data_IF_110901545022
#
_entry.id   IF_110901545022
#
_cell.length_a   1.000
_cell.length_b   1.000
_cell.length_c   1.000
_cell.angle_alpha   90.00
_cell.angle_beta   90.00
_cell.angle_gamma   90.00
#
_symmetry.space_group_name_H-M   'P 1'
#
loop_
_entity.id
_entity.type
_entity.pdbx_description
1 polymer ?
#
# COMPACT_ATOMS: atom_id res chain seq x y z
N UNK A 1 -81.94 16.16 -14.75
CA UNK A 1 -81.03 16.73 -16.02
C UNK A 1 -79.70 16.79 -16.41
N UNK A 2 -79.31 16.36 -17.45
CA UNK A 2 -78.33 15.79 -17.81
C UNK A 2 -77.09 16.13 -18.19
N UNK A 3 -76.39 15.66 -17.69
CA UNK A 3 -74.68 15.96 -18.66
C UNK A 3 -74.34 14.72 -18.55
N UNK A 4 -73.93 13.60 -19.09
CA UNK A 4 -73.27 13.30 -20.85
C UNK A 4 -71.87 13.29 -20.52
N UNK A 5 -71.63 12.16 -20.90
CA UNK A 5 -70.00 11.29 -21.14
C UNK A 5 -68.94 11.22 -20.63
N UNK A 6 -68.01 10.58 -20.75
CA UNK A 6 -67.94 9.69 -21.58
C UNK A 6 -66.90 8.39 -21.74
N UNK A 7 -67.51 6.92 -22.29
CA UNK A 7 -67.07 5.64 -22.51
C UNK A 7 -65.80 6.09 -22.84
N UNK A 8 -64.73 5.23 -22.91
CA UNK A 8 -63.24 4.61 -23.04
C UNK A 8 -62.44 3.70 -22.75
N UNK A 9 -62.66 2.33 -23.79
CA UNK A 9 -62.08 1.00 -22.91
C UNK A 9 -60.62 1.10 -23.71
N UNK A 10 -60.25 0.16 -22.78
CA UNK A 10 -58.86 -0.61 -23.46
C UNK A 10 -58.00 -0.02 -24.61
N UNK A 11 -56.98 0.29 -24.00
CA UNK A 11 -55.20 0.60 -24.89
C UNK A 11 -54.34 0.04 -23.74
N UNK A 12 -53.84 -1.24 -23.43
CA UNK A 12 -52.92 -1.58 -22.58
C UNK A 12 -51.84 -0.89 -23.67
N UNK A 13 -51.16 -0.41 -23.32
CA UNK A 13 -49.79 0.44 -23.53
C UNK A 13 -48.51 0.14 -22.60
N UNK A 14 -48.09 -1.07 -22.41
CA UNK A 14 -46.75 -1.18 -22.01
C UNK A 14 -45.46 -1.19 -22.70
N UNK A 15 -45.25 0.30 -22.04
CA UNK A 15 -44.03 0.66 -22.52
C UNK A 15 -43.22 0.24 -21.43
N UNK A 16 -42.69 -0.93 -21.99
CA UNK A 16 -41.58 -2.06 -21.31
C UNK A 16 -40.27 -0.79 -22.00
N UNK A 17 -39.65 0.44 -21.04
CA UNK A 17 -38.53 1.47 -21.53
C UNK A 17 -37.58 0.10 -20.71
N UNK A 18 -37.02 -0.94 -22.07
CA UNK A 18 -36.02 -1.08 -21.51
C UNK A 18 -34.37 -0.28 -21.53
N UNK A 19 -34.54 0.25 -21.04
CA UNK A 19 -32.92 0.66 -19.90
C UNK A 19 -32.05 0.25 -20.17
N UNK A 20 -31.27 -0.76 -21.00
CA UNK A 20 -30.15 -0.87 -20.93
C UNK A 20 -29.20 0.38 -20.30
N UNK A 21 -28.97 0.65 -19.54
CA UNK A 21 -28.20 1.74 -18.76
C UNK A 21 -26.70 1.53 -18.82
N UNK A 22 -26.09 1.80 -20.50
CA UNK A 22 -24.81 1.82 -20.65
C UNK A 22 -23.79 2.70 -19.61
N UNK A 23 -24.03 1.88 -18.41
CA UNK A 23 -23.20 2.49 -17.41
C UNK A 23 -21.44 2.43 -18.03
N UNK A 24 -20.89 4.18 -18.37
CA UNK A 24 -19.77 4.61 -18.88
C UNK A 24 -18.90 3.53 -18.13
N UNK A 25 -17.76 2.66 -18.64
CA UNK A 25 -16.87 2.05 -17.64
C UNK A 25 -15.62 2.94 -16.85
N UNK A 26 -16.30 3.18 -16.24
CA UNK A 26 -15.18 3.94 -14.63
C UNK A 26 -15.11 3.32 -13.64
N UNK A 27 -14.39 2.49 -13.63
CA UNK A 27 -13.77 1.96 -12.50
C UNK A 27 -14.67 1.04 -11.65
N UNK A 28 -15.19 -0.34 -12.39
CA UNK A 28 -15.70 -1.86 -12.07
C UNK A 28 -14.46 -2.45 -11.50
N UNK A 29 -13.14 -2.02 -11.49
CA UNK A 29 -11.82 -3.22 -10.87
C UNK A 29 -12.14 -4.07 -12.09
N UNK A 30 -12.00 -3.95 -13.26
CA UNK A 30 -11.76 -4.53 -14.49
C UNK A 30 -12.93 -5.63 -14.69
N UNK A 31 -13.96 -5.83 -14.20
CA UNK A 31 -14.44 -6.40 -14.13
C UNK A 31 -15.45 -6.16 -15.61
N UNK A 32 -15.80 -7.14 -16.42
CA UNK A 32 -16.56 -6.93 -18.10
C UNK A 32 -18.17 -7.63 -17.57
N UNK A 33 -17.86 -8.51 -17.02
CA UNK A 33 -19.07 -8.97 -16.78
C UNK A 33 -19.77 -9.10 -14.98
N UNK A 34 -20.59 -8.52 -14.97
CA UNK A 34 -21.22 -8.96 -13.01
C UNK A 34 -21.75 -9.57 -12.82
N UNK A 35 -21.13 -10.83 -12.67
CA UNK A 35 -22.20 -12.22 -12.29
C UNK A 35 -22.43 -12.14 -10.74
N UNK A 36 -23.02 -13.51 -10.83
CA UNK A 36 -23.54 -13.85 -8.77
C UNK A 36 -21.98 -13.97 -8.25
N UNK A 37 -20.91 -14.64 -8.61
CA UNK A 37 -19.85 -14.17 -7.80
C UNK A 37 -19.21 -13.05 -7.78
N UNK A 38 -18.73 -12.35 -8.48
CA UNK A 38 -18.20 -11.16 -8.18
C UNK A 38 -19.61 -9.80 -7.39
N UNK A 39 -20.66 -10.38 -7.57
CA UNK A 39 -21.54 -9.50 -6.75
C UNK A 39 -21.53 -9.75 -5.21
N UNK A 40 -21.54 -11.60 -5.04
CA UNK A 40 -21.16 -11.66 -3.56
C UNK A 40 -19.87 -11.81 -2.87
N UNK A 41 -18.91 -11.78 -4.08
CA UNK A 41 -17.52 -11.24 -3.72
C UNK A 41 -17.28 -9.77 -2.96
N UNK A 42 -18.30 -8.81 -3.83
CA UNK A 42 -17.99 -7.73 -3.65
C UNK A 42 -18.96 -7.39 -2.30
N UNK A 43 -20.23 -7.71 -1.87
CA UNK A 43 -20.81 -7.70 -0.74
C UNK A 43 -19.95 -7.84 0.67
N UNK A 44 -19.45 -9.53 0.04
CA UNK A 44 -18.75 -9.70 1.54
C UNK A 44 -17.60 -8.84 1.88
N UNK A 45 -16.43 -8.00 0.68
CA UNK A 45 -15.89 -7.46 0.90
C UNK A 45 -16.06 -5.77 1.74
N UNK A 46 -17.20 -5.71 1.26
CA UNK A 46 -17.72 -3.93 1.77
C UNK A 46 -18.23 -4.46 3.49
N UNK A 47 -18.73 -5.30 3.73
CA UNK A 47 -18.75 -6.13 5.32
C UNK A 47 -17.76 -6.03 5.96
N UNK A 48 -16.18 -6.62 5.20
CA UNK A 48 -15.23 -6.57 5.74
C UNK A 48 -14.61 -5.21 5.75
N UNK A 49 -14.80 -4.32 4.89
CA UNK A 49 -14.18 -3.32 5.64
C UNK A 49 -15.13 -2.53 6.17
N UNK A 50 -15.97 -2.34 6.27
CA UNK A 50 -16.89 -1.82 7.59
C UNK A 50 -16.69 -2.45 8.45
N UNK A 51 -16.22 -4.16 8.94
CA UNK A 51 -15.30 -4.57 10.27
C UNK A 51 -14.03 -3.89 10.12
N UNK A 52 -13.41 -3.96 9.02
CA UNK A 52 -11.90 -3.26 9.88
C UNK A 52 -11.19 -2.10 9.78
N UNK A 53 -12.70 -1.03 9.66
CA UNK A 53 -12.43 -0.16 9.85
C UNK A 53 -11.90 0.16 11.51
N UNK A 54 -11.15 0.95 11.87
CA UNK A 54 -10.63 1.29 13.09
C UNK A 54 -11.35 2.70 13.67
N UNK A 55 -12.32 2.38 14.34
CA UNK A 55 -13.16 4.19 14.94
C UNK A 55 -12.05 4.56 15.59
N UNK A 56 -11.20 4.27 16.24
CA UNK A 56 -9.86 5.29 17.06
C UNK A 56 -8.62 5.06 16.20
N UNK A 57 -8.54 5.28 14.79
CA UNK A 57 -7.41 5.44 14.16
C UNK A 57 -6.45 5.85 14.89
N UNK A 58 -6.62 6.60 15.40
CA UNK A 58 -4.99 7.47 16.52
C UNK A 58 -4.16 6.63 17.30
N UNK A 59 -5.32 5.44 18.19
CA UNK A 59 -4.38 4.18 18.72
C UNK A 59 -3.53 3.66 18.25
N UNK A 60 -3.83 3.45 16.33
CA UNK A 60 -3.07 2.87 15.54
C UNK A 60 -1.85 3.72 15.18
N UNK A 61 -1.81 4.68 15.23
CA UNK A 61 -0.55 5.48 15.03
C UNK A 61 0.16 5.43 15.96
N UNK A 62 -0.33 5.51 17.45
CA UNK A 62 0.46 5.66 18.67
C UNK A 62 1.07 4.53 18.57
N UNK A 63 0.71 3.53 18.54
CA UNK A 63 0.51 1.74 18.33
C UNK A 63 2.28 2.06 17.22
N UNK A 64 2.39 2.33 16.52
CA UNK A 64 3.32 2.52 15.39
C UNK A 64 4.30 3.61 15.47
N UNK A 65 4.18 4.53 16.57
CA UNK A 65 5.48 5.37 16.43
C UNK A 65 5.57 4.64 17.83
N UNK A 66 5.20 4.07 18.78
CA UNK A 66 6.14 3.07 19.65
C UNK A 66 6.61 2.31 19.73
N UNK A 67 6.91 1.43 18.85
CA UNK A 67 7.39 0.22 18.10
C UNK A 67 8.51 0.84 17.43
N UNK A 68 8.33 2.46 16.54
CA UNK A 68 9.26 2.65 15.83
C UNK A 68 10.44 3.65 17.00
N UNK A 69 10.35 4.05 17.92
CA UNK A 69 11.20 4.45 18.54
C UNK A 69 11.82 3.26 19.86
N UNK A 70 10.82 1.92 20.16
CA UNK A 70 11.67 0.86 20.96
C UNK A 70 12.87 0.21 20.14
N UNK A 71 12.45 0.69 18.27
CA UNK A 71 13.47 0.09 17.74
C UNK A 71 14.90 0.38 17.42
N UNK A 72 14.90 2.20 17.78
CA UNK A 72 15.62 2.83 17.37
C UNK A 72 16.63 3.10 19.14
N UNK A 73 15.61 3.01 19.79
CA UNK A 73 16.76 2.79 21.45
C UNK A 73 17.09 1.63 21.42
N UNK A 74 17.19 0.22 21.55
CA UNK A 74 17.30 -0.71 21.42
C UNK A 74 18.69 -0.72 20.51
N UNK A 75 18.71 -0.03 19.29
CA UNK A 75 19.64 0.03 18.47
C UNK A 75 21.12 0.64 18.76
N UNK A 76 20.80 1.69 19.90
CA UNK A 76 21.95 2.20 20.20
C UNK A 76 22.23 4.02 18.98
N UNK A 77 21.53 4.00 17.75
CA UNK A 77 21.86 5.23 17.09
C UNK A 77 21.94 6.57 17.38
N UNK A 78 21.39 6.57 19.05
CA UNK A 78 21.17 7.70 19.19
C UNK A 78 22.78 8.50 19.95
N UNK A 79 23.38 7.26 20.83
CA UNK A 79 24.71 7.24 21.03
C UNK A 79 25.73 6.94 20.55
N UNK A 80 25.49 6.75 19.10
CA UNK A 80 26.53 6.33 18.41
C UNK A 80 27.31 7.52 17.73
N UNK A 81 26.83 8.58 17.70
CA UNK A 81 27.58 9.88 16.98
C UNK A 81 28.18 10.38 17.59
N UNK A 82 28.09 10.48 19.75
CA UNK A 82 28.74 11.13 20.13
C UNK A 82 29.50 10.24 20.65
N UNK A 83 30.05 8.95 20.47
CA UNK A 83 30.54 7.99 21.00
C UNK A 83 31.79 7.52 19.67
N UNK A 84 31.43 7.86 19.07
CA UNK A 84 32.70 7.83 17.72
C UNK A 84 33.61 8.89 17.36
N UNK A 85 32.74 10.49 17.76
CA UNK A 85 33.40 11.85 18.02
C UNK A 85 34.51 11.26 19.25
N UNK A 86 34.02 11.03 20.12
CA UNK A 86 34.92 11.04 21.11
C UNK A 86 36.17 9.64 21.22
N UNK A 87 35.83 8.88 20.07
CA UNK A 87 36.91 8.11 20.08
C UNK A 87 37.87 8.47 19.12
N UNK A 88 37.00 9.35 17.70
CA UNK A 88 38.36 10.20 17.12
C UNK A 88 39.27 11.17 17.33
N UNK A 89 38.77 11.69 18.54
CA UNK A 89 39.36 12.64 19.39
C UNK A 89 40.41 12.19 20.69
N UNK A 90 40.82 10.80 20.42
CA UNK A 90 41.40 10.16 21.29
C UNK A 90 42.18 9.23 20.62
N UNK A 91 42.25 9.19 18.68
CA UNK A 91 43.68 8.70 18.40
C UNK A 91 43.12 7.46 18.13
N UNK A 92 42.38 7.00 18.42
CA UNK A 92 42.29 4.90 18.77
C UNK A 92 41.18 4.91 17.43
N UNK A 93 41.98 3.83 16.53
CA UNK A 93 41.07 3.39 15.17
C UNK A 93 40.04 2.71 15.79
N UNK A 94 38.85 2.87 15.11
CA UNK A 94 37.97 2.39 15.51
C UNK A 94 38.18 1.24 14.87
N UNK A 95 38.09 -0.12 16.06
CA UNK A 95 37.82 -1.71 15.58
C UNK A 95 36.56 -1.37 15.57
N UNK A 96 36.24 -2.00 13.67
CA UNK A 96 35.16 -2.17 13.31
C UNK A 96 35.02 -3.80 13.51
N UNK A 97 33.71 -3.47 14.49
CA UNK A 97 32.82 -4.47 15.09
C UNK A 97 32.55 -5.18 14.02
N UNK A 98 32.98 -6.34 13.74
CA UNK A 98 32.55 -7.40 13.07
C UNK A 98 30.94 -7.68 12.86
N UNK A 99 31.02 -6.84 11.46
CA UNK A 99 29.51 -8.15 11.05
C UNK A 99 28.02 -8.26 11.60
N UNK A 100 27.43 -7.62 12.64
CA UNK A 100 26.23 -8.05 13.52
C UNK A 100 25.36 -6.91 12.58
N UNK A 101 24.15 -7.74 11.53
CA UNK A 101 23.16 -6.88 10.82
C UNK A 101 22.72 -6.40 12.06
N UNK A 102 22.16 -5.35 11.75
CA UNK A 102 21.45 -3.78 11.85
C UNK A 102 20.34 -3.11 10.99
N UNK A 103 19.08 -4.11 11.36
CA UNK A 103 17.79 -3.30 10.65
C UNK A 103 17.72 -2.02 11.84
N UNK A 104 17.32 -0.90 11.28
CA UNK A 104 17.03 -0.35 12.16
C UNK A 104 15.51 0.27 12.22
N UNK A 105 14.94 0.10 11.28
CA UNK A 105 13.41 0.03 11.65
C UNK A 105 12.58 -0.66 12.28
N UNK A 106 11.33 -0.82 13.19
CA UNK A 106 10.80 -1.52 14.01
C UNK A 106 10.27 -2.53 13.02
N UNK A 107 9.96 -2.86 11.74
CA UNK A 107 9.39 -4.08 10.78
C UNK A 107 10.51 -5.33 10.62
N UNK A 108 11.50 -4.41 10.34
CA UNK A 108 12.76 -5.29 10.26
C UNK A 108 13.26 -6.15 10.74
N UNK A 109 13.61 -5.20 11.92
CA UNK A 109 14.49 -5.78 13.19
C UNK A 109 13.69 -6.99 13.88
N UNK A 110 12.11 -7.16 13.73
CA UNK A 110 11.20 -8.11 14.30
C UNK A 110 11.59 -9.31 13.67
N UNK A 111 12.26 -9.45 12.21
CA UNK A 111 12.70 -11.02 11.60
C UNK A 111 13.90 -11.16 11.12
N UNK A 112 14.34 -10.15 10.53
CA UNK A 112 16.35 -9.58 9.46
C UNK A 112 16.53 -10.10 10.32
N UNK A 113 17.04 -10.08 11.76
CA UNK A 113 18.08 -10.54 12.43
C UNK A 113 18.37 -12.22 12.71
N UNK A 114 16.86 -12.91 12.39
CA UNK A 114 16.86 -14.43 12.21
C UNK A 114 17.64 -14.56 11.32
N UNK A 115 19.04 -15.42 11.45
CA UNK A 115 19.76 -16.31 10.41
C UNK A 115 18.89 -17.41 9.55
N UNK A 116 17.73 -17.91 10.71
CA UNK A 116 17.06 -18.47 10.13
C UNK A 116 15.80 -18.39 9.37
N UNK A 117 15.71 -17.20 8.86
CA UNK A 117 14.80 -16.63 8.35
C UNK A 117 14.13 -17.56 7.46
N UNK A 118 14.84 -18.48 6.57
CA UNK A 118 14.77 -19.38 5.54
C UNK A 118 13.92 -20.25 5.94
N UNK A 119 13.90 -20.66 7.43
CA UNK A 119 13.30 -21.92 8.05
C UNK A 119 12.12 -21.57 8.57
N UNK A 120 12.32 -19.98 8.98
CA UNK A 120 10.75 -19.18 10.00
C UNK A 120 10.22 -18.42 8.90
N UNK A 121 10.17 -18.67 8.21
CA UNK A 121 10.31 -17.56 6.82
C UNK A 121 8.54 -17.26 7.08
N UNK A 122 7.55 -17.85 7.69
CA UNK A 122 6.20 -17.22 7.96
C UNK A 122 6.29 -15.99 9.54
N UNK A 123 7.27 -16.06 10.10
CA UNK A 123 7.35 -15.05 11.00
C UNK A 123 7.39 -13.73 10.62
N UNK A 124 7.88 -13.56 9.68
CA UNK A 124 7.49 -12.24 8.76
C UNK A 124 5.59 -11.66 9.12
N UNK A 125 4.83 -12.60 9.02
CA UNK A 125 3.58 -12.21 9.20
C UNK A 125 3.46 -11.48 10.91
N UNK A 126 4.20 -11.70 11.65
CA UNK A 126 4.08 -11.35 13.08
C UNK A 126 4.53 -10.07 13.32
N UNK A 127 5.03 -9.18 11.77
CA UNK A 127 5.86 -8.44 12.21
C UNK A 127 5.21 -6.70 11.39
N UNK A 128 4.07 -7.05 11.14
CA UNK A 128 3.50 -6.14 10.47
C UNK A 128 2.79 -5.31 11.62
N UNK A 129 3.16 -3.64 11.07
CA UNK A 129 2.39 -2.57 12.04
C UNK A 129 1.50 -1.84 11.21
N UNK A 130 0.79 -1.11 12.07
CA UNK A 130 0.37 0.33 11.20
C UNK A 130 -1.33 -0.32 11.01
N UNK A 131 -2.26 -0.07 9.77
CA UNK A 131 -2.99 0.04 10.09
C UNK A 131 -3.54 -1.65 9.39
N UNK A 132 -2.38 -2.15 8.48
CA UNK A 132 -2.06 -3.55 8.04
C UNK A 132 -1.80 -4.26 9.23
N UNK A 133 -2.04 -3.86 10.29
CA UNK A 133 -1.27 -4.81 11.82
C UNK A 133 -1.87 -6.01 11.90
N UNK A 134 -3.03 -6.75 11.17
CA UNK A 134 -3.89 -7.77 11.13
C UNK A 134 -3.79 -8.78 10.59
N UNK A 135 -2.69 -7.84 9.29
CA UNK A 135 -2.78 -9.39 8.06
C UNK A 135 -1.56 -10.30 8.07
N UNK A 136 -1.95 -11.22 8.35
CA UNK A 136 -1.52 -12.92 8.60
C UNK A 136 -0.74 -13.17 7.38
N UNK A 137 -1.48 -12.79 5.78
CA UNK A 137 -1.58 -13.14 4.51
C UNK A 137 -1.36 -15.18 4.84
N UNK A 138 -0.87 -15.74 4.26
CA UNK A 138 -1.11 -17.33 4.17
C UNK A 138 -0.64 -18.17 4.78
N UNK A 139 0.12 -17.12 6.28
CA UNK A 139 0.90 -18.19 7.38
C UNK A 139 0.45 -19.40 7.85
N UNK A 140 -1.33 -19.56 7.85
CA UNK A 140 -1.68 -21.07 8.49
C UNK A 140 -2.12 -22.17 7.11
N UNK A 141 -1.62 -21.67 5.96
CA UNK A 141 -1.51 -22.14 4.51
C UNK A 141 0.04 -23.21 4.63
N UNK A 142 0.24 -24.13 3.53
CA UNK A 142 1.20 -24.80 3.59
C UNK A 142 2.20 -24.03 2.78
N UNK A 143 3.52 -23.95 2.27
CA UNK A 143 3.94 -23.67 1.25
C UNK A 143 3.76 -24.22 -0.43
N UNK A 144 3.63 -23.27 -0.87
CA UNK A 144 3.67 -23.51 -2.30
C UNK A 144 5.29 -22.65 -2.88
N UNK A 145 5.75 -24.14 -3.86
CA UNK A 145 6.93 -23.14 -4.51
C UNK A 145 6.51 -23.09 -6.15
N UNK A 146 6.53 -22.11 -6.42
CA UNK A 146 6.83 -21.54 -7.99
C UNK A 146 8.32 -22.15 -8.69
N UNK A 147 8.05 -22.93 -10.02
CA UNK A 147 9.14 -23.82 -10.72
C UNK A 147 9.05 -23.15 -11.69
N UNK A 148 7.98 -22.50 -12.38
CA UNK A 148 7.74 -22.18 -13.64
C UNK A 148 7.19 -20.80 -13.73
N UNK A 149 7.57 -20.18 -14.51
CA UNK A 149 7.78 -18.89 -14.64
C UNK A 149 7.09 -18.47 -15.87
N UNK A 150 6.10 -19.03 -16.55
CA UNK A 150 5.41 -18.92 -17.63
C UNK A 150 3.51 -18.34 -16.80
N UNK A 151 2.94 -18.23 -18.05
CA UNK A 151 1.48 -17.70 -17.61
C UNK A 151 0.75 -17.77 -18.99
N UNK A 152 1.09 -18.72 -19.72
CA UNK A 152 0.63 -18.74 -21.36
C UNK A 152 -1.24 -19.42 -21.10
N UNK A 153 -1.43 -20.24 -19.85
CA UNK A 153 -2.78 -20.35 -19.61
C UNK A 153 -3.67 -19.64 -18.49
N UNK A 154 -4.20 -18.80 -18.88
CA UNK A 154 -5.24 -17.99 -18.26
C UNK A 154 -6.51 -18.59 -17.65
N UNK A 155 -6.64 -19.75 -18.08
CA UNK A 155 -7.99 -20.58 -17.65
C UNK A 155 -7.81 -21.50 -16.73
N UNK A 156 -6.58 -22.15 -17.21
CA UNK A 156 -6.24 -23.46 -16.54
C UNK A 156 -4.96 -23.18 -16.02
N UNK A 157 -4.52 -22.27 -15.53
CA UNK A 157 -2.74 -22.21 -14.85
C UNK A 157 -2.49 -23.53 -14.45
N UNK A 158 -1.23 -24.25 -15.02
CA UNK A 158 -0.42 -25.20 -14.27
C UNK A 158 -0.04 -25.13 -13.44
N UNK A 159 0.14 -26.23 -12.46
CA UNK A 159 0.98 -26.18 -11.27
C UNK A 159 2.10 -25.93 -11.02
N UNK A 160 3.15 -25.29 -10.10
CA UNK A 160 3.99 -24.67 -10.17
C UNK A 160 3.78 -23.54 -10.88
N UNK A 161 3.29 -22.77 -11.36
CA UNK A 161 3.02 -21.67 -11.90
C UNK A 161 3.05 -20.10 -10.97
N UNK A 162 3.15 -19.22 -11.12
CA UNK A 162 2.45 -18.46 -9.97
C UNK A 162 0.82 -17.92 -9.91
N UNK A 163 0.35 -17.85 -10.91
CA UNK A 163 -1.10 -17.77 -11.32
C UNK A 163 -1.90 -18.92 -10.77
N UNK A 164 -1.47 -20.21 -10.48
CA UNK A 164 -1.73 -21.28 -9.85
C UNK A 164 -2.20 -21.04 -8.72
N UNK A 165 -0.84 -20.87 -8.36
CA UNK A 165 -0.53 -20.50 -6.69
C UNK A 165 -2.01 -19.27 -6.01
N UNK A 166 -1.98 -18.74 -6.83
CA UNK A 166 -2.64 -17.17 -6.30
C UNK A 166 -3.64 -17.71 -6.42
N UNK A 167 -4.36 -18.39 -6.92
CA UNK A 167 -5.77 -18.65 -7.31
C UNK A 167 -6.25 -19.88 -6.62
N UNK A 168 -5.88 -20.23 -5.61
CA UNK A 168 -6.29 -21.67 -4.81
C UNK A 168 -7.59 -20.80 -4.30
N UNK A 169 -8.17 -22.27 -3.22
CA UNK A 169 -9.28 -20.91 -2.29
C UNK A 169 -8.60 -21.54 -0.90
N UNK A 170 -7.23 -21.56 -0.92
CA UNK A 170 -6.62 -22.23 0.69
C UNK A 170 -5.52 -21.22 0.71
N UNK A 171 -5.42 -20.83 2.38
CA UNK A 171 -4.33 -20.02 2.47
C UNK A 171 -3.10 -20.60 1.85
N UNK A 172 -1.75 -19.67 1.39
CA UNK A 172 -0.62 -20.36 0.74
C UNK A 172 0.32 -19.24 1.53
N UNK A 173 1.62 -19.79 1.54
CA UNK A 173 3.02 -18.85 1.44
C UNK A 173 3.65 -19.44 0.43
N UNK A 174 3.12 -18.71 -0.69
CA UNK A 174 4.32 -18.98 -2.18
C UNK A 174 5.54 -17.99 -1.81
N UNK A 175 6.50 -19.34 -2.12
CA UNK A 175 7.98 -18.93 -2.55
C UNK A 175 8.37 -18.99 -4.00
N UNK A 176 9.75 -18.92 -4.33
CA UNK A 176 10.11 -19.29 -5.52
C UNK A 176 11.49 -20.56 -5.31
N UNK A 177 10.97 -21.37 -5.94
CA UNK A 177 12.03 -22.17 -6.29
C UNK A 177 13.70 -21.59 -7.16
N UNK A 178 13.12 -20.91 -7.54
CA UNK A 178 14.62 -19.88 -8.48
C UNK A 178 14.46 -18.26 -8.48
N UNK A 179 15.61 -18.25 -9.12
CA UNK A 179 15.36 -16.56 -9.41
C UNK A 179 14.78 -16.70 -10.77
N UNK A 180 13.53 -15.79 -11.12
CA UNK A 180 12.56 -15.66 -12.38
C UNK A 180 12.20 -14.34 -12.90
N UNK A 181 12.13 -14.05 -13.67
CA UNK A 181 11.28 -13.10 -14.49
C UNK A 181 9.55 -14.06 -14.73
N UNK A 182 9.07 -12.86 -14.75
CA UNK A 182 7.31 -13.54 -14.93
C UNK A 182 6.99 -12.17 -15.52
N UNK A 183 6.68 -12.69 -17.08
CA UNK A 183 6.04 -11.74 -17.45
C UNK A 183 4.22 -12.29 -17.86
N UNK A 184 3.32 -11.31 -17.00
CA UNK A 184 1.98 -11.91 -16.90
C UNK A 184 1.26 -11.18 -18.25
N UNK A 185 0.56 -12.31 -18.76
CA UNK A 185 -0.13 -12.17 -20.13
C UNK A 185 -1.07 -10.85 -20.12
N UNK A 186 -1.81 -10.89 -18.42
CA UNK A 186 -2.95 -10.53 -18.23
C UNK A 186 -2.89 -10.30 -16.97
N UNK A 187 -3.86 -9.25 -16.33
CA UNK A 187 -3.74 -9.18 -15.00
C UNK A 187 -3.63 -10.48 -14.11
N UNK A 188 -2.74 -10.60 -12.97
CA UNK A 188 -2.71 -11.22 -12.13
C UNK A 188 -3.85 -11.11 -10.72
N UNK A 189 -4.73 -11.88 -10.52
CA UNK A 189 -5.97 -12.16 -9.96
C UNK A 189 -5.48 -12.91 -8.81
N UNK A 190 -5.43 -12.13 -7.50
CA UNK A 190 -5.21 -12.98 -6.57
C UNK A 190 -6.09 -13.06 -5.54
N UNK A 191 -6.34 -14.15 -4.98
CA UNK A 191 -7.56 -14.43 -3.57
C UNK A 191 -7.20 -14.37 -2.30
N UNK A 192 -7.75 -14.67 -1.32
CA UNK A 192 -7.64 -14.17 0.10
C UNK A 192 -6.51 -15.13 0.84
N UNK A 193 -5.54 -14.80 1.68
CA UNK A 193 -5.00 -15.45 2.74
C UNK A 193 -3.95 -15.84 1.59
N UNK A 194 -2.93 -14.85 0.90
CA UNK A 194 -2.27 -15.13 0.30
C UNK A 194 -0.82 -14.49 0.70
N UNK A 195 0.33 -15.01 0.54
CA UNK A 195 1.34 -14.35 0.86
C UNK A 195 2.41 -14.57 -0.32
N UNK A 196 3.31 -13.77 -0.82
CA UNK A 196 3.62 -13.59 -2.07
C UNK A 196 5.21 -13.00 -1.77
N UNK A 197 6.27 -14.54 -1.12
CA UNK A 197 7.64 -14.03 -0.74
C UNK A 197 8.75 -14.39 -1.44
N UNK A 198 8.86 -13.42 -1.91
CA UNK A 198 10.24 -13.58 -3.39
C UNK A 198 11.98 -13.37 -2.05
N UNK A 199 12.14 -13.85 -0.85
CA UNK A 199 12.89 -13.66 -0.61
C UNK A 199 13.57 -15.24 -0.60
N UNK A 200 14.98 -14.90 -0.59
CA UNK A 200 16.39 -15.78 -0.94
C UNK A 200 16.26 -15.78 -2.84
N UNK A 201 15.35 -15.32 -3.57
CA UNK A 201 15.47 -15.17 -5.21
C UNK A 201 15.40 -13.77 -5.79
N UNK A 202 15.72 -13.47 -6.56
CA UNK A 202 15.57 -12.21 -7.38
C UNK A 202 15.04 -12.52 -8.45
N UNK A 203 13.23 -12.39 -7.69
CA UNK A 203 11.93 -12.30 -8.52
C UNK A 203 11.50 -10.95 -9.13
N UNK A 204 10.96 -10.90 -10.84
CA UNK A 204 10.90 -10.18 -10.95
C UNK A 204 9.17 -10.02 -12.21
N UNK A 205 7.89 -9.50 -11.53
CA UNK A 205 7.03 -9.01 -12.23
C UNK A 205 6.90 -8.22 -13.55
N UNK A 206 7.58 -8.19 -14.76
CA UNK A 206 7.80 -7.15 -15.36
C UNK A 206 7.41 -7.09 -17.42
N UNK A 207 7.19 -6.47 -17.21
CA UNK A 207 7.18 -6.40 -19.31
C UNK A 207 5.46 -6.96 -19.38
N UNK A 208 4.68 -7.37 -18.77
CA UNK A 208 3.22 -7.52 -18.71
C UNK A 208 2.54 -6.83 -17.80
N UNK A 209 1.35 -7.21 -17.20
CA UNK A 209 0.61 -6.94 -16.73
C UNK A 209 0.75 -6.80 -14.65
N UNK A 210 -0.28 -6.19 -14.22
CA UNK A 210 0.15 -6.09 -13.15
C UNK A 210 -0.80 -6.78 -11.65
N UNK A 211 -0.56 -6.94 -10.54
CA UNK A 211 -1.33 -7.48 -9.53
C UNK A 211 -2.43 -6.96 -9.18
N UNK A 212 -3.50 -8.24 -9.21
CA UNK A 212 -4.95 -7.53 -8.76
C UNK A 212 -5.77 -7.76 -7.54
N UNK A 213 -5.96 -7.68 -6.70
CA UNK A 213 -6.48 -7.21 -5.62
C UNK A 213 -7.98 -6.86 -5.19
N UNK A 214 -8.76 -7.90 -5.76
CA UNK A 214 -10.10 -7.03 -5.90
C UNK A 214 -10.93 -7.87 -5.03
N UNK A 215 -11.72 -7.61 -4.24
CA UNK A 215 -12.34 -7.81 -3.14
C UNK A 215 -12.22 -8.89 -2.17
N UNK A 216 -10.99 -9.04 -2.14
CA UNK A 216 -9.99 -9.81 -1.43
C UNK A 216 -9.74 -9.31 0.29
N UNK A 217 -9.32 -10.13 0.99
CA UNK A 217 -8.73 -10.09 2.18
C UNK A 217 -7.13 -10.37 2.89
N UNK A 218 -6.97 -10.29 3.49
CA UNK A 218 -5.49 -10.71 4.51
C UNK A 218 -4.49 -11.49 2.87
N UNK A 219 -4.15 -10.60 2.77
CA UNK A 219 -2.64 -10.68 1.74
C UNK A 219 -1.55 -9.61 2.08
N UNK A 220 -0.32 -10.34 1.82
CA UNK A 220 1.32 -9.66 1.32
C UNK A 220 1.85 -10.07 0.47
N UNK A 221 2.27 -9.05 -0.11
CA UNK A 221 3.21 -8.98 -0.93
C UNK A 221 5.00 -8.59 -0.89
N UNK A 222 5.59 -9.38 -0.28
CA UNK A 222 6.84 -9.11 -0.39
C UNK A 222 8.15 -9.71 -0.56
N UNK A 223 8.68 -8.58 -0.77
CA UNK A 223 10.63 -8.93 -1.30
C UNK A 223 9.97 -9.10 -2.87
N UNK A 224 9.48 -8.59 -3.99
CA UNK A 224 9.47 -9.06 -5.19
C UNK A 224 9.73 -6.75 -5.86
N UNK A 225 10.34 -7.52 -7.11
CA UNK A 225 10.67 -6.61 -8.17
C UNK A 225 9.25 -6.31 -9.08
N UNK A 226 8.80 -5.06 -9.18
CA UNK A 226 7.41 -5.05 -10.23
C UNK A 226 7.46 -3.65 -10.90
N UNK A 227 8.31 -3.75 -12.20
CA UNK A 227 8.39 -3.27 -13.51
C UNK A 227 7.78 -3.26 -14.57
N UNK A 228 8.19 -1.87 -15.24
CA UNK A 228 7.77 -2.14 -17.06
C UNK A 228 6.15 -2.79 -17.06
N UNK A 229 5.27 -2.58 -15.95
CA UNK A 229 4.15 -2.85 -16.63
C UNK A 229 3.21 -2.19 -17.27
N UNK A 230 2.44 -3.30 -18.20
CA UNK A 230 2.01 -2.70 -19.15
C UNK A 230 0.03 -2.69 -19.71
N UNK A 231 -0.52 -2.54 -20.20
CA UNK A 231 -2.50 -2.87 -19.98
C UNK A 231 -2.22 -3.76 -20.45
N UNK A 232 -2.95 -4.91 -19.83
CA UNK A 232 -3.59 -6.09 -20.37
C UNK A 232 -4.67 -6.04 -21.38
N UNK A 233 -4.51 -6.89 -22.33
CA UNK A 233 -6.23 -6.45 -23.24
C UNK A 233 -7.15 -7.43 -22.79
N UNK A 234 -7.23 -7.68 -21.59
CA UNK A 234 -8.42 -8.24 -20.67
C UNK A 234 -8.69 -10.02 -21.35
N UNK A 235 -9.83 -10.47 -21.33
CA UNK A 235 -10.58 -11.76 -21.47
C UNK A 235 -10.86 -12.45 -20.49
N UNK A 236 -11.11 -13.86 -20.46
CA UNK A 236 -11.46 -14.80 -20.21
C UNK A 236 -10.08 -15.24 -18.93
N UNK A 237 -10.25 -14.71 -17.51
CA UNK A 237 -8.86 -14.93 -16.80
C UNK A 237 -9.96 -15.54 -15.03
N UNK A 238 -9.42 -16.38 -15.14
CA UNK A 238 -9.14 -17.29 -13.74
C UNK A 238 -8.87 -16.78 -12.69
N UNK A 239 -10.21 -16.12 -11.86
CA UNK A 239 -9.77 -15.56 -10.49
C UNK A 239 -9.94 -16.46 -9.22
N UNK A 240 -10.45 -17.37 -9.42
CA UNK A 240 -10.58 -18.35 -7.78
C UNK A 240 -10.18 -20.12 -8.71
N UNK A 241 -10.15 -20.61 -7.81
CA UNK A 241 -10.30 -22.49 -8.19
C UNK A 241 -11.63 -22.97 -8.82
N UNK A 242 -12.15 -22.05 -8.62
CA UNK A 242 -13.22 -22.69 -9.30
C UNK A 242 -14.50 -22.16 -10.20
N UNK A 243 -13.83 -20.76 -10.67
CA UNK A 243 -14.16 -19.73 -11.20
C UNK A 243 -13.37 -18.31 -12.36
N UNK A 244 -13.63 -18.61 -13.82
CA UNK A 244 -13.37 -17.74 -14.23
C UNK A 244 -14.57 -16.65 -15.05
N UNK A 245 -13.56 -15.43 -14.81
CA UNK A 245 -14.25 -14.41 -15.35
C UNK A 245 -13.86 -13.35 -16.38
N UNK A 246 -14.71 -12.54 -17.31
CA UNK A 246 -14.40 -11.73 -18.24
C UNK A 246 -13.85 -10.74 -18.10
N UNK A 247 -12.55 -10.60 -18.43
CA UNK A 247 -12.10 -9.18 -17.68
C UNK A 247 -11.93 -8.12 -18.97
N UNK A 248 -11.85 -6.88 -18.55
CA UNK A 248 -11.73 -5.87 -19.64
C UNK A 248 -10.51 -5.33 -19.42
N UNK A 249 -10.41 -4.29 -20.55
CA UNK A 249 -8.73 -3.74 -20.40
C UNK A 249 -8.20 -3.61 -19.11
N UNK A 250 -7.00 -4.08 -18.06
CA UNK A 250 -6.40 -3.13 -17.23
C UNK A 250 -5.92 -2.13 -18.01
N UNK A 251 -5.76 -1.04 -16.74
CA UNK A 251 -4.89 0.01 -16.96
C UNK A 251 -3.76 0.24 -16.81
N UNK A 252 -2.86 -0.71 -16.37
CA UNK A 252 -1.61 -0.77 -16.12
C UNK A 252 -0.57 -0.59 -14.97
N UNK A 253 -1.44 -0.55 -14.17
CA UNK A 253 -0.61 -0.02 -12.64
C UNK A 253 0.19 -1.53 -11.82
N UNK A 254 0.66 -1.63 -11.32
CA UNK A 254 1.57 -1.73 -10.47
C UNK A 254 0.75 -3.01 -9.93
N UNK A 255 0.18 -2.56 -8.89
CA UNK A 255 -0.25 -3.26 -7.93
C UNK A 255 -1.86 -2.55 -7.52
N UNK A 256 -2.91 -3.05 -8.07
CA UNK A 256 -4.46 -3.01 -7.95
C UNK A 256 -4.71 -3.44 -6.30
N UNK A 257 -5.80 -2.46 -6.11
CA UNK A 257 -6.51 -3.03 -4.19
C UNK A 257 -8.10 -2.24 -4.27
N UNK A 258 -8.89 -3.40 -5.59
CA UNK A 258 -10.20 -2.88 -4.92
C UNK A 258 -11.15 -3.22 -3.87
N UNK A 259 -12.01 -2.90 -2.94
CA UNK A 259 -12.28 -2.65 -2.09
C UNK A 259 -11.67 -3.85 -1.10
N UNK A 260 -10.58 -4.01 -0.76
CA UNK A 260 -9.72 -5.19 -0.15
C UNK A 260 -9.54 -5.00 1.29
N UNK A 261 -8.95 -5.77 2.24
CA UNK A 261 -9.02 -5.59 3.85
C UNK A 261 -7.66 -6.31 3.99
N UNK A 262 -7.04 -5.66 5.30
CA UNK A 262 -5.72 -6.31 5.93
C UNK A 262 -4.49 -6.91 4.34
N UNK A 263 -4.07 -5.59 3.89
CA UNK A 263 -3.30 -6.20 2.90
C UNK A 263 -2.07 -5.87 3.44
N UNK A 264 -0.75 -5.94 3.31
CA UNK A 264 0.37 -5.89 3.60
C UNK A 264 1.37 -5.82 2.47
N UNK A 265 2.12 -4.69 1.64
CA UNK A 265 2.93 -4.36 0.63
C UNK A 265 4.26 -3.85 1.22
N UNK A 266 4.85 -5.01 1.22
CA UNK A 266 6.63 -4.48 1.88
C UNK A 266 7.78 -5.00 1.03
N UNK A 267 8.59 -3.92 1.15
CA UNK A 267 10.14 -4.45 0.60
C UNK A 267 10.14 -4.61 -1.75
N UNK A 268 8.88 -4.14 -1.73
CA UNK A 268 9.03 -4.12 -2.82
C UNK A 268 9.61 -2.68 -3.73
N UNK A 269 10.17 -3.68 -5.29
CA UNK A 269 10.61 -2.40 -5.82
C UNK A 269 9.69 -1.95 -7.04
N UNK A 270 9.58 -0.58 -7.18
CA UNK A 270 8.72 -0.84 -8.31
C UNK A 270 9.38 0.43 -9.41
N UNK A 271 8.95 0.27 -10.90
CA UNK A 271 9.64 1.49 -11.61
C UNK A 271 8.99 1.47 -12.91
N UNK A 272 8.61 2.39 -13.59
CA UNK A 272 7.61 2.47 -15.29
C UNK A 272 6.50 1.53 -14.98
N UNK A 273 5.47 1.66 -13.84
CA UNK A 273 4.07 1.49 -14.62
C UNK A 273 2.85 2.23 -15.60
N UNK A 274 2.76 2.01 -16.52
CA UNK A 274 1.85 2.49 -17.34
C UNK A 274 0.90 3.67 -16.47
N UNK A 275 0.22 3.28 -16.01
CA UNK A 275 -0.31 4.12 -15.02
C UNK A 275 -0.18 4.45 -14.17
N UNK A 276 -0.61 3.82 -12.74
CA UNK A 276 -0.40 4.12 -11.16
C UNK A 276 0.51 2.45 -10.63
N UNK A 277 1.70 3.41 -9.41
CA UNK A 277 2.25 1.71 -9.07
C UNK A 277 1.37 1.40 -8.02
N UNK A 278 0.62 2.07 -6.86
CA UNK A 278 -0.21 1.67 -6.42
C UNK A 278 -1.07 1.83 -5.90
N UNK A 279 -2.51 1.12 -6.45
CA UNK A 279 -4.00 2.18 -5.98
C UNK A 279 -4.29 1.34 -5.39
N UNK A 280 -5.39 1.87 -4.51
CA UNK A 280 -6.56 1.46 -3.02
C UNK A 280 -7.15 2.47 -3.21
N UNK A 281 -8.63 1.74 -4.00
CA UNK A 281 -9.54 2.75 -3.77
C UNK A 281 -11.05 1.31 -3.62
N UNK A 282 -12.17 1.99 -3.71
CA UNK A 282 -13.70 0.92 -3.30
C UNK A 282 -13.90 0.95 -2.42
N UNK A 283 -13.17 1.47 -1.22
CA UNK A 283 -13.10 1.09 0.25
C UNK A 283 -12.26 0.29 0.83
N UNK A 284 -11.23 0.10 0.16
CA UNK A 284 -10.07 -0.64 0.55
C UNK A 284 -9.83 0.04 2.16
N UNK A 285 -9.33 -0.49 2.70
CA UNK A 285 -9.29 -0.25 3.74
C UNK A 285 -8.00 -1.46 4.88
N UNK A 286 -7.41 -1.26 6.25
CA UNK A 286 -6.52 -2.09 6.92
C UNK A 286 -5.27 -2.16 6.14
N UNK A 287 -4.50 -0.72 5.18
CA UNK A 287 -3.43 -1.39 4.86
C UNK A 287 -2.60 -0.91 5.50
N UNK A 288 -1.34 -1.54 5.11
CA UNK A 288 0.51 -0.89 5.34
C UNK A 288 1.11 -0.98 4.16
N UNK A 289 2.15 0.03 3.94
CA UNK A 289 2.32 0.05 2.76
C UNK A 289 4.56 0.30 2.80
N UNK A 290 5.13 -0.91 3.47
CA UNK A 290 6.10 -0.62 4.27
C UNK A 290 7.44 -1.10 3.16
N UNK A 291 8.93 -0.19 3.56
CA UNK A 291 9.70 -1.02 3.00
C UNK A 291 10.21 -0.72 2.01
N UNK A 292 9.74 -0.12 0.88
CA UNK A 292 9.59 -0.05 -0.54
C UNK A 292 10.12 0.75 -1.37
N UNK A 293 11.32 0.90 -2.15
CA UNK A 293 11.89 1.97 -3.07
C UNK A 293 10.92 1.68 -4.40
N UNK A 294 10.38 3.11 -4.58
CA UNK A 294 9.76 3.63 -6.01
C UNK A 294 10.87 4.82 -6.40
N UNK A 295 10.41 4.35 -7.95
CA UNK A 295 11.27 5.68 -8.67
C UNK A 295 11.10 5.62 -10.09
N UNK A 296 11.33 6.57 -10.71
CA UNK A 296 11.00 6.75 -12.41
C UNK A 296 9.33 6.15 -12.51
N UNK A 297 8.78 7.44 -12.15
CA UNK A 297 7.15 7.15 -12.49
C UNK A 297 6.25 8.21 -11.91
N UNK A 298 4.95 8.68 -13.20
CA UNK A 298 4.41 9.76 -12.68
C UNK A 298 3.82 9.53 -11.64
N UNK A 299 2.44 9.09 -11.88
CA UNK A 299 1.42 8.80 -10.89
C UNK A 299 1.76 7.36 -9.49
N UNK A 300 2.22 7.57 -8.75
CA UNK A 300 2.97 6.62 -7.39
C UNK A 300 1.54 6.00 -6.90
N UNK A 301 0.85 6.61 -5.53
CA UNK A 301 0.00 6.00 -4.90
C UNK A 301 -1.11 6.84 -4.71
N UNK A 302 -2.19 6.38 -5.43
CA UNK A 302 -3.88 6.70 -5.48
C UNK A 302 -4.43 5.88 -4.71
N UNK A 303 -4.93 6.75 -3.86
CA UNK A 303 -5.38 6.27 -2.26
C UNK A 303 -7.37 7.05 -2.46
N UNK A 304 -8.10 6.31 -3.09
CA UNK A 304 -9.33 6.61 -3.64
C UNK A 304 -9.63 7.25 -4.60
N UNK A 305 -10.29 6.45 -5.39
CA UNK A 305 -10.34 6.86 -7.02
C UNK A 305 -11.39 7.56 -8.06
N UNK A 306 -12.84 7.64 -6.95
CA UNK A 306 -13.77 8.45 -7.39
C UNK A 306 -14.10 9.65 -6.70
N UNK A 307 -14.25 11.22 -7.22
CA UNK A 307 -15.05 11.57 -6.13
C UNK A 307 -16.16 11.58 -5.31
N UNK A 308 -17.13 10.37 -6.16
CA UNK A 308 -18.39 10.11 -5.24
C UNK A 308 -17.81 8.66 -4.78
N UNK A 309 -17.01 8.24 -4.36
CA UNK A 309 -16.68 7.01 -3.53
C UNK A 309 -17.11 7.01 -2.43
N UNK A 310 -17.70 7.86 -1.97
CA UNK A 310 -17.80 7.85 -0.31
C UNK A 310 -17.80 6.89 0.56
N UNK A 311 -17.67 5.57 0.48
CA UNK A 311 -16.98 4.46 1.10
C UNK A 311 -15.76 4.85 1.31
N UNK A 312 -14.78 5.49 0.73
CA UNK A 312 -13.31 5.45 0.72
C UNK A 312 -13.24 6.57 2.53
N UNK A 313 -14.51 7.00 2.65
CA UNK A 313 -14.15 7.64 4.32
C UNK A 313 -13.63 6.38 5.30
N UNK A 314 -14.05 5.10 4.66
CA UNK A 314 -13.46 4.10 5.57
C UNK A 314 -12.03 3.72 5.46
N UNK A 315 -11.64 3.73 4.57
CA UNK A 315 -10.23 3.80 4.20
C UNK A 315 -9.44 4.30 5.09
N UNK A 316 -8.14 3.06 5.73
CA UNK A 316 -7.18 3.56 6.91
C UNK A 316 -6.21 2.88 6.74
N UNK A 317 -5.00 4.09 5.97
CA UNK A 317 -3.46 3.04 5.63
C UNK A 317 -2.18 4.04 6.11
N UNK A 318 -1.38 3.09 6.49
CA UNK A 318 0.02 3.16 6.82
C UNK A 318 1.04 3.23 5.94
N UNK A 319 1.49 4.31 5.53
CA UNK A 319 2.74 4.51 4.85
C UNK A 319 3.61 4.34 5.59
N UNK A 320 4.75 3.69 5.10
CA UNK A 320 6.50 3.79 6.24
C UNK A 320 7.04 3.29 5.82
N UNK A 321 8.47 4.11 6.17
CA UNK A 321 9.68 3.37 6.15
C UNK A 321 10.15 3.25 4.34
N UNK A 322 8.97 4.03 3.22
CA UNK A 322 9.60 3.84 2.27
C UNK A 322 10.51 4.90 1.78
N UNK A 323 11.23 4.53 0.51
CA UNK A 323 12.11 5.33 0.10
C UNK A 323 11.37 5.78 -1.41
N UNK A 324 10.97 7.16 -1.40
CA UNK A 324 10.69 7.88 -2.74
C UNK A 324 11.47 8.15 -3.48
N UNK A 325 12.11 7.57 -4.08
CA UNK A 325 13.61 8.27 -5.13
C UNK A 325 13.35 8.74 -6.05
N UNK A 326 14.23 9.32 -7.12
CA UNK A 326 14.28 9.91 -8.05
C UNK A 326 13.22 9.94 -9.55
N UNK A 327 12.91 11.02 -9.76
CA UNK A 327 12.14 11.04 -11.03
C UNK A 327 11.07 10.24 -10.57
N UNK A 328 10.44 10.71 -9.56
CA UNK A 328 9.15 11.11 -9.41
C UNK A 328 8.41 12.22 -9.10
N UNK A 329 6.65 12.09 -10.08
CA UNK A 329 6.01 13.04 -10.24
C UNK A 329 5.44 13.89 -9.48
N UNK A 330 4.80 12.95 -8.68
CA UNK A 330 3.46 13.00 -7.46
C UNK A 330 2.88 12.19 -7.30
N UNK A 331 1.85 12.14 -6.30
CA UNK A 331 1.23 10.72 -5.69
C UNK A 331 2.04 10.46 -4.73
N UNK A 332 2.49 11.01 -3.63
CA UNK A 332 3.41 9.92 -2.77
C UNK A 332 2.78 10.74 -1.11
N UNK A 333 1.15 10.05 -0.72
CA UNK A 333 0.43 9.39 -1.47
C UNK A 333 -0.85 10.63 -2.33
N UNK A 334 -0.98 10.21 -3.30
CA UNK A 334 -2.82 11.48 -3.16
C UNK A 334 -4.06 10.63 -2.99
N UNK A 335 -4.27 11.10 -1.44
CA UNK A 335 -5.47 10.57 -1.26
C UNK A 335 -7.10 11.64 -1.62
N UNK A 336 -8.17 10.76 -1.18
CA UNK A 336 -9.62 10.99 -1.24
C UNK A 336 -10.32 10.45 0.07
N UNK A 337 -11.01 11.22 0.83
CA UNK A 337 -11.94 10.94 1.95
C UNK A 337 -11.08 10.32 2.74
N UNK A 338 -9.97 9.26 3.36
CA UNK A 338 -9.88 7.96 4.43
C UNK A 338 -9.04 8.89 4.74
N UNK A 339 -8.44 7.81 6.36
CA UNK A 339 -6.98 8.82 7.10
C UNK A 339 -5.88 7.92 6.44
N UNK A 340 -4.92 8.20 6.73
CA UNK A 340 -3.26 7.99 5.78
C UNK A 340 -2.55 8.44 6.56
N UNK A 341 -1.77 7.40 7.58
CA UNK A 341 -0.50 7.86 8.26
C UNK A 341 0.68 7.66 7.73
N UNK A 342 1.05 8.58 6.82
CA UNK A 342 2.50 9.09 6.95
C UNK A 342 3.72 9.12 7.52
N UNK A 343 4.41 8.10 7.48
CA UNK A 343 5.37 8.02 8.33
C UNK A 343 7.26 7.64 8.31
N UNK A 344 7.77 8.36 8.77
CA UNK A 344 9.50 8.04 8.53
C UNK A 344 9.80 7.35 7.26
N UNK A 345 9.33 8.23 6.08
CA UNK A 345 9.62 7.87 4.67
C UNK A 345 10.40 9.00 4.32
N UNK A 346 11.27 8.56 3.31
CA UNK A 346 12.07 9.24 2.86
C UNK A 346 11.99 9.81 1.30
N UNK A 347 11.95 11.16 0.75
CA UNK A 347 11.05 11.91 -0.40
C UNK A 347 12.19 12.85 -1.03
N UNK A 348 12.73 12.20 -1.92
CA UNK A 348 13.74 12.84 -2.86
C UNK A 348 13.38 13.61 -4.47
N UNK A 349 13.95 14.72 -4.12
CA UNK A 349 13.54 14.91 -5.44
C UNK A 349 12.14 15.38 -6.50
N UNK A 350 11.20 15.56 -5.88
CA UNK A 350 9.55 14.73 -6.52
C UNK A 350 9.72 16.10 -7.86
N UNK A 351 9.03 16.14 -8.41
CA UNK A 351 8.62 16.85 -9.87
C UNK A 351 7.63 17.49 -9.74
N UNK A 352 6.76 17.49 -9.11
CA UNK A 352 5.22 18.56 -8.75
C UNK A 352 5.08 18.62 -7.40
N UNK A 353 4.85 17.35 -6.97
CA UNK A 353 4.68 17.42 -5.37
C UNK A 353 4.50 16.50 -4.44
N UNK A 354 4.96 16.09 -3.27
CA UNK A 354 4.97 15.05 -2.63
C UNK A 354 3.70 14.12 -2.20
N UNK A 355 3.15 14.87 -1.66
CA UNK A 355 1.61 15.12 -0.47
C UNK A 355 0.26 15.28 -1.28
N UNK A 356 -0.75 14.54 -1.48
CA UNK A 356 -1.93 15.53 -2.37
C UNK A 356 -2.81 14.49 -2.10
N UNK A 357 -4.24 15.41 -2.44
CA UNK A 357 -5.31 14.84 -2.11
C UNK A 357 -6.29 16.07 -2.28
N UNK A 358 -7.49 15.39 -2.74
CA UNK A 358 -8.95 15.98 -2.57
C UNK A 358 -10.19 15.03 -1.67
N UNK A 359 -11.33 16.13 -1.44
CA UNK A 359 -12.63 15.51 -1.03
C UNK A 359 -12.16 14.63 0.48
N UNK A 360 -11.65 16.28 0.82
CA UNK A 360 -11.40 15.99 2.64
C UNK A 360 -10.76 14.74 3.25
N UNK A 361 -9.13 14.39 2.83
CA UNK A 361 -8.40 13.13 3.50
C UNK A 361 -8.11 13.83 4.70
N UNK A 362 -7.91 12.80 5.91
CA UNK A 362 -7.21 13.35 6.73
C UNK A 362 -5.83 12.37 6.79
N UNK A 363 -4.94 13.74 6.14
CA UNK A 363 -3.22 13.00 6.21
C UNK A 363 -2.91 13.35 7.59
N UNK A 364 -1.69 12.32 7.79
CA UNK A 364 -1.00 12.14 9.05
C UNK A 364 0.07 12.07 8.49
N UNK A 365 1.20 13.37 8.80
CA UNK A 365 2.27 13.34 8.49
C UNK A 365 3.25 13.07 9.43
N UNK A 366 4.52 12.42 9.77
CA UNK A 366 5.20 12.09 11.24
C UNK A 366 6.19 11.69 10.43
N UNK A 367 7.36 12.81 10.95
CA UNK A 367 9.02 12.05 10.88
C UNK A 367 9.37 11.66 9.52
N UNK A 368 9.22 12.11 8.24
CA UNK A 368 9.60 11.94 7.32
C UNK A 368 10.47 13.05 6.94
N UNK A 369 11.19 12.87 6.14
CA UNK A 369 12.28 13.37 5.42
C UNK A 369 11.77 13.95 3.74
N UNK A 370 12.15 15.42 3.66
CA UNK A 370 12.01 15.96 2.27
C UNK A 370 12.82 16.39 1.88
N UNK A 371 13.26 15.98 0.96
CA UNK A 371 14.70 16.99 0.10
C UNK A 371 13.86 17.19 -1.28
N UNK A 372 13.26 18.43 -1.16
CA UNK A 372 12.22 19.70 -2.53
C UNK A 372 13.81 19.41 -3.71
N UNK A 373 13.32 19.31 -4.81
CA UNK A 373 13.95 19.60 -5.82
C UNK A 373 14.43 21.04 -5.99
N UNK A 374 15.47 21.37 -6.98
CA UNK A 374 16.31 22.66 -7.24
C UNK A 374 14.88 23.64 -7.70
N UNK A 375 14.08 22.74 -8.33
CA UNK A 375 12.54 23.46 -8.84
C UNK A 375 11.95 24.41 -8.09
N UNK A 376 11.79 25.94 -8.01
CA UNK A 376 11.37 26.61 -6.88
C UNK A 376 9.78 26.33 -6.55
N UNK A 377 9.18 25.80 -7.90
CA UNK A 377 7.30 25.62 -7.58
C UNK A 377 7.35 24.76 -6.92
N UNK A 378 8.27 23.61 -6.81
CA UNK A 378 8.20 22.48 -6.08
C UNK A 378 8.58 22.08 -4.74
N UNK A 379 8.74 23.55 -3.99
CA UNK A 379 9.33 23.51 -2.72
C UNK A 379 7.82 23.08 -1.65
N UNK A 380 7.21 23.27 -2.03
CA UNK A 380 5.71 22.84 -1.35
C UNK A 380 5.55 21.21 -1.23
N UNK A 381 5.77 20.41 -0.31
CA UNK A 381 5.13 19.25 -0.14
C UNK A 381 4.01 18.59 -0.49
N UNK A 382 2.89 19.32 -0.26
CA UNK A 382 1.57 19.19 0.09
C UNK A 382 0.60 20.08 -1.05
N UNK A 383 -0.45 19.52 -2.33
CA UNK A 383 -0.90 19.68 -2.50
C UNK A 383 -2.39 19.48 -2.75
N UNK A 384 -3.29 20.58 -2.49
CA UNK A 384 -5.14 20.14 -2.61
C UNK A 384 -5.30 20.66 -4.15
N UNK A 385 -5.64 19.37 -4.47
CA UNK A 385 -6.24 19.43 -6.02
C UNK A 385 -7.66 20.47 -6.15
N UNK A 386 -7.77 20.48 -6.85
CA UNK A 386 -9.26 21.19 -7.59
C UNK A 386 -10.15 21.67 -6.22
N UNK A 387 -9.56 21.80 -5.75
CA UNK A 387 -10.83 22.96 -4.27
C UNK A 387 -9.95 24.07 -3.57
N UNK A 388 -10.75 24.99 -3.28
CA UNK A 388 -10.11 26.29 -3.00
C UNK A 388 -10.36 26.64 -1.62
N UNK A 389 -9.08 27.32 -1.10
CA UNK A 389 -8.73 27.64 0.40
C UNK A 389 -10.03 27.50 1.75
N UNK A 390 -11.22 28.17 1.08
CA UNK A 390 -12.51 28.27 1.59
C UNK A 390 -12.70 27.06 2.22
N UNK A 391 -12.73 25.82 1.30
CA UNK A 391 -13.01 24.51 1.77
C UNK A 391 -11.74 23.56 2.12
N UNK A 392 -10.60 23.69 2.02
CA UNK A 392 -9.32 22.71 1.98
C UNK A 392 -9.15 23.30 3.88
N UNK A 393 -9.06 24.70 4.01
CA UNK A 393 -8.30 24.95 5.45
C UNK A 393 -9.05 23.90 6.52
N UNK A 394 -10.22 23.40 6.07
CA UNK A 394 -11.06 22.52 7.23
C UNK A 394 -10.21 20.88 7.66
N UNK A 395 -9.88 20.71 6.63
CA UNK A 395 -9.45 19.37 6.10
C UNK A 395 -8.30 18.90 7.22
N UNK A 396 -7.79 17.67 7.44
CA UNK A 396 -7.00 17.64 8.80
C UNK A 396 -5.58 16.86 8.28
N UNK A 397 -4.55 17.92 7.38
CA UNK A 397 -3.57 17.71 7.42
C UNK A 397 -2.05 18.41 8.04
N UNK A 398 -1.28 17.68 8.55
CA UNK A 398 -0.91 18.04 9.55
C UNK A 398 0.85 17.37 9.66
N UNK A 399 1.32 18.40 9.74
CA UNK A 399 3.13 17.77 9.95
C UNK A 399 3.63 17.91 10.89
N UNK A 400 4.06 16.78 11.89
CA UNK A 400 4.81 16.61 12.92
C UNK A 400 6.40 16.16 13.12
N UNK A 401 7.41 17.12 13.11
CA UNK A 401 8.86 16.38 13.25
C UNK A 401 9.37 15.86 11.76
N UNK A 402 8.45 16.02 10.88
CA UNK A 402 9.23 16.18 9.46
C UNK A 402 10.49 17.08 9.54
N UNK A 403 11.29 16.36 8.34
CA UNK A 403 13.06 16.92 8.39
C UNK A 403 12.67 17.60 6.81
N UNK A 404 12.65 18.66 6.79
CA UNK A 404 12.71 19.57 5.50
C UNK A 404 13.92 19.91 4.90
N UNK A 405 14.52 19.83 3.56
CA UNK A 405 15.89 20.42 3.09
C UNK A 405 15.51 20.75 1.57
N UNK A 406 16.44 21.65 1.49
CA UNK A 406 16.43 22.43 0.05
C UNK A 406 15.05 23.34 0.17
N UNK A 407 14.48 23.98 0.92
CA UNK A 407 13.63 24.65 0.92
C UNK A 407 12.33 24.20 0.56
N UNK A 408 12.48 22.70 0.96
CA UNK A 408 10.91 22.29 1.23
C UNK A 408 10.46 22.34 2.55
N UNK A 409 8.97 22.70 2.30
CA UNK A 409 7.92 22.94 3.13
C UNK A 409 6.99 22.41 3.36
N UNK A 410 5.67 22.31 4.26
CA UNK A 410 4.58 21.68 4.62
C UNK A 410 3.33 22.75 4.83
N UNK A 411 2.64 22.86 4.22
CA UNK A 411 1.37 23.69 4.81
C UNK A 411 0.02 22.78 5.21
N UNK A 412 -0.20 23.21 6.80
CA UNK A 412 -1.13 22.57 7.53
C UNK A 412 -2.42 23.06 7.33
N UNK A 413 -3.78 22.62 8.12
CA UNK A 413 -4.57 22.91 7.39
C UNK A 413 -5.32 21.86 8.15
N UNK A 414 -6.75 22.29 8.97
CA UNK A 414 -7.43 21.67 10.14
C UNK A 414 -7.60 22.34 11.63
N UNK A 415 -7.63 21.70 12.61
CA UNK A 415 -7.96 22.16 14.03
C UNK A 415 -6.75 21.61 14.19
N UNK A 416 -5.92 22.56 14.89
CA UNK A 416 -4.83 22.23 16.05
C UNK A 416 -4.97 21.55 17.01
N UNK A 417 -3.82 19.99 17.44
CA UNK A 417 -3.97 18.63 17.44
C UNK A 417 -5.33 17.97 17.13
N UNK A 418 -5.95 18.02 16.02
CA UNK A 418 -6.33 17.02 15.43
C UNK A 418 -5.96 15.86 15.65
N UNK A 419 -4.71 15.61 16.46
CA UNK A 419 -3.95 14.48 16.18
C UNK A 419 -4.77 13.80 17.86
N UNK A 420 -5.19 14.45 18.59
CA UNK A 420 -5.20 13.71 19.59
C UNK A 420 -5.91 14.46 20.67
N UNK A 421 -7.41 13.88 20.68
CA UNK A 421 -7.90 14.60 21.98
C UNK A 421 -7.20 14.49 23.64
N UNK A 422 -6.79 14.98 24.08
CA UNK A 422 -5.94 14.49 25.13
C UNK A 422 -6.50 13.40 25.74
N UNK A 423 -5.80 12.46 25.13
CA UNK A 423 -6.03 10.76 25.51
C UNK A 423 -6.98 10.55 27.43
N UNK A 424 -8.14 10.66 27.17
CA UNK A 424 -9.13 10.08 28.09
C UNK A 424 -7.97 9.79 29.38
N UNK A 425 -7.17 8.99 29.11
CA UNK A 425 -6.29 8.89 30.63
C UNK A 425 -5.08 9.41 29.89
N UNK A 426 -3.90 10.12 30.29
CA UNK A 426 -3.32 11.13 29.65
C UNK A 426 -1.70 10.36 30.05
N UNK A 427 -1.20 9.17 28.88
CA UNK A 427 0.18 9.14 28.61
C UNK A 427 1.05 10.03 29.64
N UNK A 428 1.32 9.93 30.44
CA UNK A 428 2.34 10.98 31.27
C UNK A 428 3.47 11.57 30.10
N UNK A 429 3.36 12.72 29.62
CA UNK A 429 4.35 13.10 29.10
C UNK A 429 5.60 13.22 28.89
N UNK A 430 6.23 11.85 29.29
CA UNK A 430 7.50 11.22 29.61
C UNK A 430 7.45 9.97 28.95
N UNK A 431 6.24 9.57 28.32
CA UNK A 431 5.64 8.61 27.97
C UNK A 431 4.72 8.77 26.48
N UNK A 432 4.31 10.18 26.17
CA UNK A 432 3.93 10.39 25.32
C UNK A 432 4.79 10.27 24.16
N UNK A 433 4.43 9.26 23.29
CA UNK A 433 5.17 8.63 22.28
C UNK A 433 4.83 9.55 21.14
N UNK A 434 6.08 10.11 20.92
CA UNK A 434 6.45 10.98 19.51
C UNK A 434 7.03 10.43 18.77
N UNK A 435 6.75 10.86 17.52
CA UNK A 435 7.15 9.89 16.00
C UNK A 435 8.69 10.06 16.04
N UNK A 436 9.46 9.26 15.41
CA UNK A 436 10.88 9.40 15.27
C UNK A 436 10.84 10.56 14.33
N UNK A 437 12.57 11.50 14.70
CA UNK A 437 12.86 12.75 13.85
C UNK A 437 13.15 12.19 12.56
N UNK A 438 12.48 13.01 11.23
CA UNK A 438 12.65 13.05 10.23
C UNK A 438 14.55 13.13 9.96
N UNK A 439 15.41 13.51 10.69
CA UNK A 439 16.79 13.35 10.60
C UNK A 439 17.17 11.70 10.84
N UNK A 440 16.97 11.35 11.43
CA UNK A 440 17.08 9.13 11.17
C UNK A 440 16.38 9.01 10.18
N UNK A 441 15.34 9.21 9.32
CA UNK A 441 14.86 8.41 8.23
C UNK A 441 15.75 8.13 7.34
N UNK A 442 16.87 8.81 6.71
CA UNK A 442 17.61 7.85 5.94
C UNK A 442 18.62 7.03 6.29
N UNK A 443 18.70 6.51 7.63
CA UNK A 443 19.01 4.87 8.80
C UNK A 443 18.08 4.27 8.10
N UNK A 444 16.41 4.69 8.75
CA UNK A 444 15.43 4.03 8.92
C UNK A 444 15.22 3.15 7.69
N UNK A 445 15.17 3.87 6.34
CA UNK A 445 14.68 3.65 5.19
C UNK A 445 16.35 3.05 3.96
N UNK A 446 16.95 2.83 4.60
CA UNK A 446 18.52 2.40 3.87
C UNK A 446 18.39 1.39 3.33
N UNK A 447 17.32 0.32 3.81
CA UNK A 447 17.14 -0.95 2.80
C UNK A 447 15.76 -0.90 2.51
N UNK A 448 15.42 -0.03 1.98
CA UNK A 448 13.83 0.27 1.37
C UNK A 448 14.33 0.03 -0.15
N UNK A 449 12.85 -1.27 -0.66
CA UNK A 449 13.58 -2.19 -1.25
C UNK A 449 13.48 -3.27 -1.84
N UNK A 450 13.60 -3.79 -2.31
CA UNK A 450 14.09 -5.54 -2.39
C UNK A 450 15.25 -5.96 -1.73
N UNK A 451 15.31 -7.04 -1.16
CA UNK A 451 16.34 -7.55 -0.03
C UNK A 451 17.17 -8.77 -0.71
N UNK A 452 18.73 -9.02 -0.84
CA UNK A 452 19.33 -10.04 -1.11
C UNK A 452 19.40 -10.61 0.19
N UNK A 453 18.39 -11.08 0.50
CA UNK A 453 18.19 -12.51 1.45
C UNK A 453 19.11 -13.61 1.47
N UNK A 454 20.16 -13.98 2.12
CA UNK A 454 20.43 -15.71 1.71
C UNK A 454 20.62 -16.40 2.56
N UNK A 455 19.76 -18.01 2.58
CA UNK A 455 19.66 -18.76 3.67
C UNK A 455 20.93 -19.20 4.58
N UNK A 456 20.79 -19.48 5.53
CA UNK A 456 22.10 -19.84 6.64
C UNK A 456 22.39 -18.26 7.05
N UNK A 457 22.15 -16.94 6.77
CA UNK A 457 22.42 -15.85 6.61
C UNK A 457 21.08 -14.25 7.21
N UNK A 458 21.66 -13.61 8.50
CA UNK A 458 20.75 -12.67 8.44
C UNK A 458 20.12 -11.93 6.92
N UNK A 459 19.25 -11.58 6.67
CA UNK A 459 18.72 -10.88 5.78
C UNK A 459 18.48 -9.70 6.33
#
# INVERSE_FOLDING_TARGET
MASAHLNIGSYVFAFASLFVAIVAPSVQGHVAVYDEYWTQRQTDALRQTIKSYDPNPFNVTDHFNYHAALAMETTGADNGTRRELRQVRRGRRTKRRGGRHHSLNAIDKCWRGDKNWHKNRKKLADCVLGFGRRTTGGKKGQFYVVTDASDHDLVNPKPGTLRHAVTRDRPLWIIFGRSMIIKLQQELIITHDKTIDGRGENVHIMGGAGLTLQFVKNVIIHNIHIKHIKCGAGGMIRDCEHHVGQRSKSDGDGINIFGATNIWIDHVSMTHCSDGMIDAIMGSTAITISNSHLTDHNEVLLFGGKDGDVIDKKMQITVAFNHFGKRLVQRMPRVRYGLVHVVNNDYTHWEMYAIGGNKNPTIISQGNRFIAPHKETCKQVTKREYTPYTEWKSWNWQSERDYFLNGAYFVNSGRANAWSPAPKNPIHRKFAIRPQSGTGVRRLTKDAGTLGCRPGKSC
#
